data_IF_064638784598
#
_entry.id   IF_064638784598
#
_cell.length_a   1.000
_cell.length_b   1.000
_cell.length_c   1.000
_cell.angle_alpha   90.00
_cell.angle_beta   90.00
_cell.angle_gamma   90.00
#
_symmetry.space_group_name_H-M   'P 1'
#
loop_
_entity.id
_entity.type
_entity.pdbx_description
1 polymer ?
#
# COMPACT_ATOMS: atom_id res chain seq x y z
N UNK A 1 6.66 14.70 7.96
CA UNK A 1 6.46 13.35 7.27
C UNK A 1 5.09 13.13 7.53
N UNK A 2 4.01 13.40 5.88
CA UNK A 2 3.07 12.58 6.35
C UNK A 2 2.82 10.84 6.44
N UNK A 3 2.05 10.98 7.27
CA UNK A 3 1.71 9.55 7.70
C UNK A 3 0.93 8.86 6.52
N UNK A 4 1.29 7.48 6.39
CA UNK A 4 1.16 6.33 5.36
C UNK A 4 -0.50 6.50 4.79
N UNK A 5 -1.62 6.93 5.74
CA UNK A 5 -2.94 7.15 5.40
C UNK A 5 -3.28 8.29 5.29
N UNK A 6 -2.62 9.09 5.42
CA UNK A 6 -2.44 10.71 5.22
C UNK A 6 -2.10 10.59 3.15
N UNK A 7 -0.98 9.91 3.02
CA UNK A 7 -0.17 9.77 1.18
C UNK A 7 -1.79 8.77 0.12
N UNK A 8 -1.59 8.47 1.54
CA UNK A 8 -2.70 7.33 0.35
C UNK A 8 -4.07 7.81 0.17
N UNK A 9 -4.66 8.40 1.00
CA UNK A 9 -5.81 9.21 0.70
C UNK A 9 -5.36 10.31 -0.11
N UNK A 10 -4.16 10.99 -0.44
CA UNK A 10 -4.09 12.15 -1.23
C UNK A 10 -3.73 11.39 -2.45
N UNK A 11 -3.42 10.29 -2.86
CA UNK A 11 -3.08 9.50 -3.87
C UNK A 11 -4.21 8.78 -4.57
N UNK A 12 -5.20 8.84 -3.50
CA UNK A 12 -6.27 7.38 -3.74
C UNK A 12 -7.40 8.17 -5.34
N UNK A 13 -7.55 9.51 -5.47
CA UNK A 13 -8.25 9.72 -6.48
C UNK A 13 -7.37 9.25 -8.01
N UNK A 14 -5.83 9.25 -7.84
CA UNK A 14 -5.25 9.17 -8.99
C UNK A 14 -5.20 7.86 -9.57
N UNK A 15 -5.48 7.19 -8.57
CA UNK A 15 -4.99 4.97 -8.49
C UNK A 15 -5.77 4.66 -9.62
N UNK A 16 -5.43 3.88 -10.36
CA UNK A 16 -5.95 2.98 -11.23
C UNK A 16 -6.30 1.88 -10.22
N UNK A 17 -7.30 1.48 -10.91
CA UNK A 17 -8.24 0.13 -10.15
C UNK A 17 -7.69 -0.60 -9.87
N UNK A 18 -6.77 -1.72 -9.64
CA UNK A 18 -5.87 -1.83 -9.22
C UNK A 18 -5.31 -1.16 -8.23
N UNK A 19 -4.61 -0.19 -8.11
CA UNK A 19 -4.01 0.42 -7.01
C UNK A 19 -5.07 0.90 -5.86
N UNK A 20 -6.35 0.88 -6.48
CA UNK A 20 -7.57 1.27 -5.62
C UNK A 20 -7.85 0.28 -4.77
N UNK A 21 -7.69 -1.01 -5.17
CA UNK A 21 -7.77 -2.09 -4.85
C UNK A 21 -6.73 -2.56 -3.40
N UNK A 22 -5.74 -2.22 -3.42
CA UNK A 22 -4.91 -2.35 -2.80
C UNK A 22 -4.86 -1.48 -1.69
N UNK A 23 -5.35 -0.17 -1.91
CA UNK A 23 -5.79 1.23 -0.89
C UNK A 23 -6.77 1.09 -0.43
N UNK A 24 -7.76 0.12 -0.65
CA UNK A 24 -9.12 -0.18 -0.13
C UNK A 24 -8.50 -0.90 0.86
N UNK A 25 -8.25 -1.92 0.79
CA UNK A 25 -7.61 -2.94 1.77
C UNK A 25 -6.77 -2.73 2.47
N UNK A 26 -5.72 -1.36 2.37
CA UNK A 26 -5.11 -0.84 3.51
C UNK A 26 -5.69 -0.22 4.73
N UNK A 27 -6.87 0.65 3.71
CA UNK A 27 -8.38 1.19 4.82
C UNK A 27 -8.51 0.18 5.91
N UNK A 28 -9.29 -0.87 5.18
CA UNK A 28 -10.11 -2.01 6.26
C UNK A 28 -8.87 -2.68 6.85
N UNK A 29 -7.78 -2.82 6.39
CA UNK A 29 -6.72 -3.51 7.63
C UNK A 29 -5.73 -2.74 8.17
N UNK A 30 -6.27 -1.77 8.21
CA UNK A 30 -4.88 -0.74 8.43
C UNK A 30 -3.95 -1.14 9.95
N UNK A 31 -4.09 -1.44 10.86
CA UNK A 31 -3.69 -1.51 12.12
C UNK A 31 -3.19 -3.56 11.58
N UNK A 32 -3.80 -4.11 10.94
CA UNK A 32 -3.01 -5.29 10.90
C UNK A 32 -1.48 -4.89 9.85
N UNK A 33 -1.54 -3.96 8.72
CA UNK A 33 -0.74 -3.61 7.38
C UNK A 33 0.46 -4.63 8.15
N UNK A 34 1.51 -4.17 9.39
CA UNK A 34 2.82 -4.61 8.93
C UNK A 34 3.02 -6.35 9.72
N UNK A 35 1.57 -6.67 9.54
CA UNK A 35 1.48 -8.46 9.30
C UNK A 35 1.90 -8.81 7.82
N UNK A 36 1.73 -7.94 6.98
CA UNK A 36 1.78 -8.46 5.60
C UNK A 36 2.95 -8.34 4.98
N UNK A 37 3.57 -8.75 4.34
CA UNK A 37 4.74 -8.88 2.99
C UNK A 37 4.22 -8.36 1.89
N UNK A 38 4.70 -7.79 1.29
CA UNK A 38 4.23 -7.44 -0.22
C UNK A 38 3.72 -8.40 -1.17
N UNK A 39 3.71 -9.80 -0.99
CA UNK A 39 3.29 -10.96 -1.64
C UNK A 39 2.09 -11.74 -1.07
N UNK A 40 1.88 -11.23 0.14
CA UNK A 40 0.93 -11.54 1.23
C UNK A 40 -0.20 -10.28 0.98
N UNK A 41 0.33 -9.11 0.68
CA UNK A 41 -0.45 -7.84 0.46
C UNK A 41 -1.32 -8.34 -0.94
N UNK A 42 -0.43 -8.74 -2.23
CA UNK A 42 -1.09 -9.24 -3.44
C UNK A 42 -2.13 -9.99 -3.45
N UNK A 43 -1.75 -10.90 -2.88
CA UNK A 43 -3.24 -12.24 -2.98
C UNK A 43 -3.81 -11.51 -2.12
N UNK A 44 -4.09 -10.88 -0.90
CA UNK A 44 -5.28 -10.58 -0.37
C UNK A 44 -5.97 -9.44 -0.77
N UNK A 45 -5.48 -8.57 -1.16
CA UNK A 45 -6.04 -7.57 -2.34
C UNK A 45 -6.51 -8.09 -3.74
N UNK A 46 -6.20 -9.20 -4.08
CA UNK A 46 -6.24 -9.71 -5.59
C UNK A 46 -5.76 -8.95 -6.67
N UNK A 47 -4.40 -8.46 -6.61
CA UNK A 47 -3.65 -7.98 -7.39
C UNK A 47 -2.53 -8.54 -7.71
N UNK A 48 -1.47 -8.47 -8.56
CA UNK A 48 -0.09 -8.76 -8.86
C UNK A 48 0.92 -7.99 -7.85
N UNK A 49 1.96 -8.85 -7.43
CA UNK A 49 3.16 -8.10 -6.73
C UNK A 49 3.73 -7.16 -7.35
N UNK A 50 3.74 -6.78 -8.80
CA UNK A 50 4.19 -5.83 -9.31
C UNK A 50 3.25 -4.73 -9.29
N UNK A 51 2.15 -4.56 -8.98
CA UNK A 51 0.68 -3.71 -8.79
C UNK A 51 1.10 -2.77 -7.14
N UNK A 52 1.63 -3.49 -6.64
CA UNK A 52 2.00 -3.45 -5.30
C UNK A 52 3.27 -2.60 -5.19
N UNK A 53 4.23 -3.19 -6.04
CA UNK A 53 5.46 -2.28 -5.58
C UNK A 53 5.12 -0.88 -6.45
N UNK A 54 4.52 -0.96 -7.55
CA UNK A 54 4.04 0.56 -8.21
C UNK A 54 3.27 1.52 -6.88
N UNK A 55 2.83 1.23 -6.74
CA UNK A 55 1.86 2.09 -5.76
C UNK A 55 2.67 2.30 -4.34
N UNK A 56 3.56 1.47 -3.71
CA UNK A 56 4.30 1.84 -2.98
C UNK A 56 5.36 2.72 -3.60
N UNK A 57 5.78 2.53 -4.66
CA UNK A 57 7.21 3.63 -5.17
C UNK A 57 5.88 5.39 -5.54
N UNK A 58 4.77 5.07 -5.98
CA UNK A 58 4.31 6.63 -6.01
C UNK A 58 3.95 7.05 -4.95
N UNK A 59 3.83 6.30 -2.95
CA UNK A 59 3.68 6.86 -2.26
C UNK A 59 5.14 7.56 -1.74
N UNK A 60 6.40 7.18 -2.34
CA UNK A 60 7.40 7.57 -2.12
C UNK A 60 8.30 6.25 -0.99
N UNK A 61 7.93 5.36 -1.54
CA UNK A 61 8.77 4.27 -0.69
C UNK A 61 9.63 3.63 -2.44
N UNK A 62 10.98 3.26 -2.10
CA UNK A 62 11.42 2.89 -2.67
C UNK A 62 11.11 1.44 -2.74
N UNK A 63 11.09 0.58 -1.87
CA UNK A 63 10.82 -0.66 -1.09
C UNK A 63 9.59 -0.99 -0.44
N UNK A 64 8.69 -1.83 -0.10
CA UNK A 64 7.82 -2.29 0.55
C UNK A 64 8.20 -2.06 1.89
N UNK A 65 9.12 -2.86 2.34
CA UNK A 65 10.25 -2.86 3.47
C UNK A 65 10.38 -1.03 3.70
N UNK A 66 10.40 -0.45 2.71
CA UNK A 66 10.75 0.65 3.89
C UNK A 66 9.34 1.85 4.17
N UNK A 67 8.17 1.16 4.17
CA UNK A 67 7.35 1.49 4.45
C UNK A 67 6.69 0.75 5.43
N UNK A 68 6.75 -0.42 5.70
CA UNK A 68 7.22 -1.12 6.70
C UNK A 68 7.70 -0.41 8.59
N UNK A 69 9.03 -0.17 7.76
CA UNK A 69 9.79 0.45 8.74
C UNK A 69 9.42 1.75 9.02
N UNK A 70 9.09 2.49 8.78
CA UNK A 70 8.19 3.76 8.92
C UNK A 70 6.70 3.47 9.62
N UNK A 71 6.34 2.30 9.62
CA UNK A 71 5.15 1.93 10.51
C UNK A 71 5.32 1.04 11.71
N UNK A 72 6.60 0.83 12.38
CA UNK A 72 7.37 0.34 13.37
C UNK A 72 7.41 1.41 14.50
#
# INVERSE_FOLDING_TARGET
>A
MKQLDERLRSHYPQLSPQEQRIADFVFDHFDDLISYNSAELARLSGVSKATVSRLFKRLGYEKYKDMRDELR
#
